data_IF_966985676058
#
_entry.id   IF_966985676058
#
_cell.length_a   1.000
_cell.length_b   1.000
_cell.length_c   1.000
_cell.angle_alpha   90.00
_cell.angle_beta   90.00
_cell.angle_gamma   90.00
#
_symmetry.space_group_name_H-M   'P 1'
#
loop_
_entity.id
_entity.type
_entity.pdbx_description
1 polymer ?
#
# COMPACT_ATOMS: atom_id res chain seq x y z
N UNK A 1 22.33 0.58 4.04
CA UNK A 1 21.81 -0.45 3.28
C UNK A 1 21.10 -1.13 4.30
N UNK A 2 19.76 -1.46 4.42
CA UNK A 2 18.99 -2.10 5.28
C UNK A 2 19.22 -3.16 6.17
N UNK A 3 19.31 -3.07 7.25
CA UNK A 3 18.91 -4.45 8.16
C UNK A 3 17.84 -4.90 8.06
N UNK A 4 17.14 -5.22 6.91
CA UNK A 4 16.50 -5.62 6.93
C UNK A 4 16.19 -7.25 7.23
N UNK A 5 15.41 -7.38 8.35
CA UNK A 5 15.66 -8.96 8.66
C UNK A 5 13.84 -10.03 8.64
N UNK A 6 13.83 -10.47 7.73
CA UNK A 6 12.51 -11.38 7.38
C UNK A 6 12.16 -11.89 8.60
N UNK A 7 12.69 -12.38 9.74
CA UNK A 7 12.21 -13.01 10.77
C UNK A 7 11.59 -11.68 11.94
N UNK A 8 12.14 -10.46 11.51
CA UNK A 8 11.52 -9.26 12.22
C UNK A 8 10.55 -8.76 11.51
N UNK A 9 10.31 -9.37 10.29
CA UNK A 9 8.90 -8.83 9.63
C UNK A 9 8.04 -9.57 9.86
N UNK A 10 7.97 -10.34 10.69
CA UNK A 10 6.52 -11.32 11.45
C UNK A 10 5.76 -10.24 12.54
N UNK A 11 7.05 -9.69 13.28
CA UNK A 11 6.26 -8.77 13.99
C UNK A 11 7.05 -7.10 13.49
N UNK A 12 6.37 -7.06 12.17
CA UNK A 12 6.63 -5.87 11.63
C UNK A 12 5.83 -4.45 11.81
N UNK A 13 5.34 -4.41 12.71
CA UNK A 13 4.54 -3.16 13.65
C UNK A 13 5.64 -2.61 14.84
N UNK A 14 6.44 -3.84 15.56
CA UNK A 14 7.20 -3.64 16.45
C UNK A 14 8.39 -3.05 15.61
N UNK A 15 9.21 -3.79 15.09
CA UNK A 15 10.57 -3.70 14.49
C UNK A 15 10.27 -2.72 13.36
N UNK A 16 9.31 -2.11 12.46
CA UNK A 16 9.40 -1.35 10.73
C UNK A 16 8.57 -0.86 10.92
N UNK A 17 7.56 -0.04 12.24
CA UNK A 17 6.18 0.95 11.44
C UNK A 17 6.95 2.06 11.01
N UNK A 18 7.73 3.22 11.31
CA UNK A 18 7.90 4.11 10.82
C UNK A 18 8.49 3.65 9.02
N UNK A 19 8.92 2.78 9.02
CA UNK A 19 9.47 2.12 7.21
C UNK A 19 7.88 2.12 6.32
N UNK A 20 7.19 1.23 7.20
CA UNK A 20 5.81 1.53 6.77
C UNK A 20 4.79 2.69 6.54
N UNK A 21 4.76 3.54 7.36
CA UNK A 21 3.98 4.53 7.60
C UNK A 21 4.94 5.14 6.26
N UNK A 22 6.00 4.88 6.09
CA UNK A 22 7.17 6.02 5.23
C UNK A 22 6.65 6.11 3.70
N UNK A 23 6.40 3.51 3.57
CA UNK A 23 6.06 3.50 2.22
C UNK A 23 4.74 3.95 1.96
N UNK A 24 3.81 3.49 2.74
CA UNK A 24 2.10 3.97 2.59
C UNK A 24 2.18 5.53 2.08
N UNK A 25 2.90 6.34 3.00
CA UNK A 25 3.09 7.87 2.29
C UNK A 25 3.86 8.50 1.10
N UNK A 26 4.68 7.70 0.92
CA UNK A 26 5.34 7.83 -0.51
C UNK A 26 4.44 7.47 -1.31
N UNK A 27 3.56 6.27 -1.56
CA UNK A 27 2.33 5.41 -2.54
C UNK A 27 1.29 6.41 -2.38
N UNK A 28 0.66 7.09 -1.16
CA UNK A 28 -0.23 7.53 -1.36
C UNK A 28 0.44 9.44 -2.60
N UNK A 29 1.22 10.25 -1.70
CA UNK A 29 1.34 11.17 -2.77
C UNK A 29 1.91 11.21 -4.24
N UNK A 30 2.78 9.63 -4.72
CA UNK A 30 3.00 9.74 -6.05
C UNK A 30 1.64 9.69 -6.58
N UNK A 31 0.66 8.31 -5.93
CA UNK A 31 -0.61 8.39 -6.65
C UNK A 31 -1.47 9.71 -6.50
N UNK A 32 -1.61 10.50 -5.70
CA UNK A 32 -2.42 12.28 -5.67
C UNK A 32 -1.86 12.60 -6.96
N UNK A 33 -0.29 12.67 -7.04
CA UNK A 33 0.17 13.51 -8.18
C UNK A 33 -0.58 13.08 -9.49
N UNK A 34 -1.07 11.51 -9.83
CA UNK A 34 -1.11 11.06 -10.78
C UNK A 34 -2.93 10.89 -11.00
N UNK A 35 -3.63 10.57 -10.33
CA UNK A 35 -4.88 10.48 -9.90
C UNK A 35 -5.86 11.28 -9.36
N UNK A 36 -6.92 11.46 -9.55
CA UNK A 36 -7.68 12.00 -8.71
C UNK A 36 -7.72 12.28 -7.41
N UNK A 37 -7.44 13.10 -6.49
CA UNK A 37 -7.20 13.25 -5.36
C UNK A 37 -8.17 12.59 -4.13
N UNK A 38 -9.21 12.72 -4.70
CA UNK A 38 -10.70 12.40 -4.05
C UNK A 38 -10.86 10.63 -3.61
N UNK A 39 -10.64 10.34 -4.77
CA UNK A 39 -10.80 8.62 -5.47
C UNK A 39 -9.35 8.21 -4.49
N UNK A 40 -8.08 8.52 -4.48
CA UNK A 40 -6.87 8.36 -4.20
C UNK A 40 -7.32 8.00 -2.62
N UNK A 41 -7.61 9.69 -2.06
CA UNK A 41 -7.86 9.80 -0.48
C UNK A 41 -9.12 8.88 0.12
N UNK A 42 -9.96 8.44 -0.41
CA UNK A 42 -10.93 7.37 -0.43
C UNK A 42 -10.52 6.06 -0.35
N UNK A 43 -9.67 5.79 -1.22
CA UNK A 43 -8.63 4.57 -0.91
C UNK A 43 -7.89 4.05 -0.15
N UNK A 44 -7.16 5.46 0.35
CA UNK A 44 -6.22 5.56 1.24
C UNK A 44 -6.70 5.46 2.89
N UNK A 45 -8.09 5.88 3.20
CA UNK A 45 -8.69 5.67 3.94
C UNK A 45 -9.61 4.92 4.24
N UNK A 46 -10.48 4.03 3.18
CA UNK A 46 -11.68 3.06 3.33
C UNK A 46 -11.25 1.86 2.71
N UNK A 47 -9.92 1.90 2.37
CA UNK A 47 -9.82 0.22 1.82
C UNK A 47 -8.34 -0.55 2.32
N UNK A 48 -7.07 0.78 2.21
CA UNK A 48 -6.03 0.43 2.75
C UNK A 48 -5.61 0.41 4.49
N UNK A 49 -6.29 1.56 4.89
CA UNK A 49 -6.47 1.42 6.47
C UNK A 49 -6.80 -0.03 6.60
N UNK A 50 -7.12 -1.01 5.84
CA UNK A 50 -7.28 -2.12 6.55
C UNK A 50 -6.30 -3.51 5.69
N UNK A 51 -5.32 -2.95 5.00
CA UNK A 51 -4.74 -3.45 4.42
C UNK A 51 -3.44 -4.22 5.11
N UNK A 52 -2.53 -5.13 4.52
CA UNK A 52 -1.83 -5.79 5.94
C UNK A 52 -0.61 -6.08 4.54
N UNK A 53 0.82 -5.55 4.96
CA UNK A 53 1.83 -5.51 3.85
C UNK A 53 2.16 -7.40 4.69
N UNK A 54 3.09 -8.00 3.45
CA UNK A 54 3.42 -9.61 3.83
C UNK A 54 4.85 -9.46 2.87
N UNK A 55 5.76 -9.84 3.50
CA UNK A 55 7.19 -10.30 2.83
C UNK A 55 7.19 -11.79 2.42
N UNK A 56 7.18 -11.82 0.93
CA UNK A 56 7.41 -13.04 0.41
C UNK A 56 8.86 -13.77 -0.08
N UNK A 57 9.59 -12.92 0.45
CA UNK A 57 10.92 -13.65 0.05
C UNK A 57 11.56 -12.91 -0.78
N UNK A 58 13.05 -12.97 -1.57
CA UNK A 58 13.21 -12.28 -2.33
C UNK A 58 13.14 -10.54 -3.04
N UNK A 59 12.86 -9.89 -1.76
CA UNK A 59 13.05 -8.87 -1.72
C UNK A 59 11.48 -8.36 -2.43
N UNK A 60 10.21 -9.14 -2.23
CA UNK A 60 9.33 -9.31 -3.13
C UNK A 60 7.95 -8.85 -1.62
N UNK A 61 7.41 -7.58 -1.89
CA UNK A 61 5.77 -7.62 -0.82
C UNK A 61 5.22 -8.06 -1.64
N UNK A 62 3.86 -8.23 -0.92
CA UNK A 62 2.34 -7.87 -1.55
C UNK A 62 1.43 -7.51 -0.42
N UNK A 63 0.87 -6.75 -0.92
CA UNK A 63 -0.63 -6.34 0.04
C UNK A 63 -1.69 -7.02 0.11
N UNK A 64 -1.80 -7.45 1.38
CA UNK A 64 -3.81 -8.27 1.55
C UNK A 64 -4.52 -7.30 1.20
N UNK A 65 -5.33 -7.40 0.91
CA UNK A 65 -6.69 -6.40 0.78
C UNK A 65 -7.92 -6.70 1.48
N UNK A 66 -8.89 -6.39 1.77
CA UNK A 66 -10.16 -6.61 2.47
C UNK A 66 -10.64 -7.47 1.43
N UNK A 67 -11.20 -8.00 1.99
CA UNK A 67 -12.33 -9.13 0.66
C UNK A 67 -13.22 -8.35 -0.30
N UNK A 68 -13.63 -7.10 0.53
CA UNK A 68 -14.47 -6.57 -0.52
C UNK A 68 -14.01 -4.87 -0.80
N UNK A 69 -13.05 -4.38 -1.24
CA UNK A 69 -12.48 -3.24 -1.57
C UNK A 69 -13.50 -2.18 -2.16
N UNK A 70 -14.38 -2.50 -3.26
CA UNK A 70 -15.30 -1.62 -3.82
C UNK A 70 -16.23 -1.42 -3.55
N UNK A 71 -16.82 -2.58 -2.68
CA UNK A 71 -18.10 -1.93 -1.48
C UNK A 71 -17.89 -1.17 0.27
N UNK A 72 -16.35 -0.62 0.19
CA UNK A 72 -15.90 -0.25 1.22
C UNK A 72 -16.37 1.14 1.00
N UNK A 73 -16.45 1.93 -0.16
CA UNK A 73 -16.12 2.93 -0.95
C UNK A 73 -17.40 3.83 -0.74
N UNK A 74 -17.25 4.90 0.06
CA UNK A 74 -18.37 5.74 0.41
C UNK A 74 -18.01 7.53 0.58
N UNK A 75 -18.81 7.53 -0.42
CA UNK A 75 -18.79 9.21 -0.61
C UNK A 75 -17.97 9.44 -1.86
N UNK A 76 -17.70 8.80 -2.47
CA UNK A 76 -16.89 9.34 -4.31
C UNK A 76 -17.50 8.21 -4.97
N UNK A 77 -18.30 8.80 -6.36
CA UNK A 77 -18.69 8.28 -7.27
C UNK A 77 -18.16 7.85 -8.46
N UNK A 78 -17.53 6.47 -8.59
CA UNK A 78 -16.60 5.85 -9.60
C UNK A 78 -16.98 4.82 -9.81
N UNK A 79 -16.39 4.30 -11.35
CA UNK A 79 -17.20 2.85 -11.70
C UNK A 79 -16.03 2.24 -11.35
N UNK A 80 -16.67 1.06 -10.83
CA UNK A 80 -15.45 -0.38 -10.19
C UNK A 80 -14.71 -0.64 -11.19
N UNK A 81 -14.08 -0.27 -12.39
CA UNK A 81 -13.47 -0.90 -13.24
C UNK A 81 -12.76 0.09 -12.95
N UNK A 82 -12.84 1.36 -12.76
CA UNK A 82 -11.71 2.30 -12.69
C UNK A 82 -11.29 2.57 -11.15
N UNK A 83 -12.20 2.55 -10.08
CA UNK A 83 -11.50 2.30 -8.84
C UNK A 83 -10.71 1.42 -8.54
N UNK A 84 -10.81 -0.24 -9.30
CA UNK A 84 -9.97 -1.31 -9.23
C UNK A 84 -8.44 -1.18 -9.92
N UNK A 85 -8.51 -0.49 -11.01
CA UNK A 85 -7.59 -0.12 -11.67
C UNK A 85 -6.61 1.15 -11.07
N UNK A 86 -7.14 1.54 -10.08
CA UNK A 86 -6.53 2.53 -8.91
C UNK A 86 -5.85 2.46 -8.12
N UNK A 87 -6.39 1.16 -7.50
CA UNK A 87 -6.24 0.19 -6.31
C UNK A 87 -5.05 -0.54 -6.54
N UNK A 88 -5.24 -1.41 -8.16
CA UNK A 88 -3.99 -2.11 -8.38
C UNK A 88 -2.29 -0.96 -8.21
N UNK A 89 -2.98 0.19 -9.41
CA UNK A 89 -1.58 0.91 -8.87
C UNK A 89 -1.41 1.70 -7.64
N UNK A 90 -1.87 1.60 -6.75
CA UNK A 90 -1.98 2.14 -5.69
C UNK A 90 -1.21 1.20 -4.61
N UNK A 91 -1.37 -0.06 -4.96
CA UNK A 91 -0.92 -1.53 -4.65
C UNK A 91 0.49 -1.60 -4.98
N UNK A 92 0.75 -1.22 -6.28
CA UNK A 92 1.88 -2.04 -6.58
C UNK A 92 3.23 -0.43 -6.31
N UNK A 93 2.53 0.90 -6.23
CA UNK A 93 3.12 1.42 -5.33
C UNK A 93 3.77 1.36 -4.44
N UNK A 94 2.72 1.03 -3.37
CA UNK A 94 3.20 0.55 -1.79
C UNK A 94 4.54 -0.24 -2.02
N UNK A 95 3.82 -1.77 -2.77
CA UNK A 95 4.83 -2.66 -2.84
C UNK A 95 6.17 -2.02 -3.49
N UNK A 96 6.68 -1.67 -4.36
CA UNK A 96 7.48 -0.75 -4.99
C UNK A 96 8.11 0.63 -3.90
N UNK A 97 7.51 0.69 -2.91
CA UNK A 97 8.40 1.92 -1.86
C UNK A 97 8.94 1.12 -0.81
N UNK A 98 7.88 -0.31 -0.46
CA UNK A 98 8.31 -0.97 0.41
C UNK A 98 9.84 -1.77 0.13
N UNK A 99 10.08 -1.81 -1.07
CA UNK A 99 11.20 -2.82 -1.66
C UNK A 99 11.90 -1.36 -1.86
N UNK A 100 12.08 -0.38 -2.17
CA UNK A 100 12.91 0.88 -1.63
C UNK A 100 13.46 1.27 -0.50
N UNK A 101 12.44 1.48 0.28
CA UNK A 101 12.64 1.46 1.52
C UNK A 101 13.75 0.60 2.52
N UNK A 102 13.62 -0.78 2.23
CA UNK A 102 14.46 -2.01 2.58
C UNK A 102 15.39 -2.09 1.78
N UNK A 103 15.83 -1.12 0.69
CA UNK A 103 16.67 -1.46 -0.22
C UNK A 103 16.28 -2.67 -1.48
N UNK A 104 16.17 -3.15 -2.08
CA UNK A 104 15.33 -3.87 -2.78
C UNK A 104 15.98 -3.67 -4.21
N UNK A 105 14.95 -2.01 -4.56
CA UNK A 105 14.91 -1.33 -5.42
C UNK A 105 15.73 0.04 -5.94
#
# INVERSE_FOLDING_TARGET
MADFDPEKFEDKYANYFPELQQAYKNAFNRMNEQYDSELVHAIDQQVLNESEPFYEGDGQFRIELPDDPYGRLSGVLVEEERFEQVLERHVEEIETELERIFGFA
#
